data_IF_690895114809
#
_entry.id   IF_690895114809
#
_cell.length_a   1.000
_cell.length_b   1.000
_cell.length_c   1.000
_cell.angle_alpha   90.00
_cell.angle_beta   90.00
_cell.angle_gamma   90.00
#
_symmetry.space_group_name_H-M   'P 1'
#
loop_
_entity.id
_entity.type
_entity.pdbx_description
1 polymer ?
#
# COMPACT_ATOMS: atom_id res chain seq x y z
N UNK A 1 -0.08 -0.57 -23.97
CA UNK A 1 1.33 -0.48 -24.19
C UNK A 1 1.49 -1.96 -23.78
N UNK A 2 2.45 -2.86 -24.02
CA UNK A 2 2.82 -4.20 -23.67
C UNK A 2 4.02 -4.27 -22.94
N UNK A 3 3.63 -4.57 -22.17
CA UNK A 3 4.97 -5.00 -20.36
C UNK A 3 5.59 -6.36 -21.30
N UNK A 4 6.53 -6.44 -21.71
CA UNK A 4 7.93 -7.23 -21.92
C UNK A 4 7.98 -7.84 -20.01
N UNK A 5 7.09 -8.86 -20.61
CA UNK A 5 7.62 -9.86 -19.01
C UNK A 5 8.51 -10.83 -19.55
N UNK A 6 9.51 -10.26 -19.46
CA UNK A 6 11.13 -11.12 -18.98
C UNK A 6 10.83 -12.08 -17.58
N UNK A 7 10.98 -13.17 -17.24
CA UNK A 7 10.60 -14.14 -15.93
C UNK A 7 11.32 -13.17 -14.76
N UNK A 8 11.41 -12.23 -14.70
CA UNK A 8 10.63 -12.20 -13.26
C UNK A 8 9.62 -12.12 -12.40
N UNK A 9 9.58 -12.96 -11.55
CA UNK A 9 8.24 -13.24 -10.97
C UNK A 9 7.70 -11.98 -10.79
N UNK A 10 6.01 -11.85 -11.52
CA UNK A 10 5.34 -10.61 -10.79
C UNK A 10 5.37 -11.02 -9.09
N UNK A 11 5.75 -9.80 -8.45
CA UNK A 11 5.50 -10.10 -7.08
C UNK A 11 4.02 -9.39 -6.85
N UNK A 12 3.67 -10.29 -5.71
CA UNK A 12 2.06 -10.09 -4.98
C UNK A 12 2.07 -8.36 -4.67
N UNK A 13 0.92 -8.20 -4.79
CA UNK A 13 0.88 -6.40 -4.65
C UNK A 13 -0.59 -6.46 -3.45
N UNK A 14 -0.05 -5.71 -2.36
CA UNK A 14 -0.97 -5.63 -1.42
C UNK A 14 -0.99 -3.94 -1.33
N UNK A 15 -2.52 -3.92 -1.42
CA UNK A 15 -2.84 -2.18 -1.06
C UNK A 15 -4.02 -2.23 0.18
N UNK A 16 -2.94 -1.45 0.69
CA UNK A 16 -3.94 -1.11 2.63
C UNK A 16 -4.57 0.09 2.48
N UNK A 17 -5.62 0.16 2.53
CA UNK A 17 -6.61 1.58 2.98
C UNK A 17 -6.38 1.20 4.59
N UNK A 18 -6.22 2.50 4.56
CA UNK A 18 -6.89 2.95 6.52
C UNK A 18 -7.60 2.84 6.67
N UNK A 19 -8.25 3.05 8.07
CA UNK A 19 -8.93 2.71 8.83
C UNK A 19 -9.46 4.44 9.34
N UNK A 20 -10.17 4.04 10.61
CA UNK A 20 -10.53 5.39 11.23
C UNK A 20 -12.08 6.17 10.46
N UNK A 21 -13.28 5.51 9.87
CA UNK A 21 -14.36 5.67 10.13
C UNK A 21 -14.52 6.83 8.80
N UNK A 22 -13.76 7.53 8.01
CA UNK A 22 -13.46 8.09 6.90
C UNK A 22 -13.21 9.91 7.29
N UNK A 23 -13.20 9.44 9.01
CA UNK A 23 -12.67 11.07 9.32
C UNK A 23 -11.41 11.35 9.76
N UNK A 24 -11.05 10.14 10.13
CA UNK A 24 -9.40 10.41 10.22
C UNK A 24 -8.66 8.98 9.83
N UNK A 25 -7.21 8.82 9.92
CA UNK A 25 -6.45 8.33 9.63
C UNK A 25 -5.67 9.00 8.52
N UNK A 26 -4.21 8.44 8.57
CA UNK A 26 -2.60 8.48 7.82
C UNK A 26 -2.24 7.71 7.69
N UNK A 27 -1.37 7.56 6.69
CA UNK A 27 -0.32 6.93 5.90
C UNK A 27 1.51 7.31 6.36
N UNK A 28 1.74 7.10 7.80
CA UNK A 28 3.15 7.12 8.53
C UNK A 28 3.84 5.80 8.55
N UNK A 29 4.77 5.69 7.69
CA UNK A 29 6.14 4.64 7.65
C UNK A 29 5.93 4.35 9.47
N UNK A 30 6.37 5.36 9.94
CA UNK A 30 6.93 5.08 11.68
C UNK A 30 5.57 4.25 12.24
N UNK A 31 4.39 4.29 11.67
CA UNK A 31 3.15 3.36 12.59
C UNK A 31 2.66 2.03 11.46
N UNK A 32 2.54 2.71 10.52
CA UNK A 32 2.04 1.43 9.53
C UNK A 32 3.61 1.02 8.28
N UNK A 33 4.36 1.29 8.43
CA UNK A 33 5.51 0.77 8.23
C UNK A 33 5.56 -0.37 7.75
N UNK A 34 6.12 -0.69 6.27
CA UNK A 34 6.00 -1.94 5.27
C UNK A 34 7.26 -2.82 5.58
N UNK A 35 8.06 -2.46 6.69
CA UNK A 35 8.85 -2.74 7.08
C UNK A 35 8.89 -5.03 7.38
N UNK A 36 7.71 -5.18 8.50
CA UNK A 36 7.56 -6.22 8.48
C UNK A 36 6.99 -7.15 6.97
N UNK A 37 6.30 -6.96 6.26
CA UNK A 37 5.52 -7.43 5.42
C UNK A 37 6.90 -7.28 4.23
N UNK A 38 7.62 -6.67 3.99
CA UNK A 38 8.71 -6.43 2.62
C UNK A 38 9.42 -7.61 2.62
N UNK A 39 9.78 -8.27 3.79
CA UNK A 39 10.35 -9.78 3.66
C UNK A 39 10.32 -10.71 2.65
N UNK A 40 8.59 -10.52 2.89
CA UNK A 40 7.71 -11.49 1.60
C UNK A 40 7.46 -11.51 0.14
N UNK A 41 8.91 -10.51 -0.09
CA UNK A 41 9.10 -10.17 -1.87
C UNK A 41 7.88 -9.29 -2.06
N UNK A 42 7.03 -8.70 -1.40
CA UNK A 42 5.28 -7.95 -1.63
C UNK A 42 6.12 -6.79 -2.07
N UNK A 43 4.87 -6.52 -2.65
CA UNK A 43 5.06 -4.64 -3.00
C UNK A 43 3.75 -4.18 -2.19
N UNK A 44 3.97 -3.13 -1.18
CA UNK A 44 3.25 -2.59 -0.33
C UNK A 44 2.91 -1.46 -0.96
N UNK A 45 1.52 -0.94 -0.85
CA UNK A 45 1.03 0.51 -1.69
C UNK A 45 -0.13 0.92 -0.58
N UNK A 46 0.35 1.72 0.09
CA UNK A 46 -0.48 2.67 1.27
C UNK A 46 -0.93 3.82 0.09
N UNK A 47 -2.37 4.11 0.45
CA UNK A 47 -2.44 5.58 -0.49
C UNK A 47 -3.81 6.73 0.72
N UNK A 48 -3.40 8.13 0.87
CA UNK A 48 -4.28 8.29 1.34
C UNK A 48 -5.58 8.61 0.76
N UNK A 49 -6.44 9.09 1.60
CA UNK A 49 -7.86 9.28 0.52
C UNK A 49 -8.43 10.38 1.60
N UNK A 50 -9.35 11.21 0.90
CA UNK A 50 -9.95 12.32 1.46
C UNK A 50 -10.89 11.98 2.72
N UNK A 51 -10.72 12.93 3.44
CA UNK A 51 -11.68 12.87 5.18
C UNK A 51 -12.74 13.52 5.20
N UNK A 52 -13.89 12.89 5.80
CA UNK A 52 -14.88 14.06 6.36
C UNK A 52 -15.18 14.93 5.30
N UNK A 53 -16.73 15.30 5.25
CA UNK A 53 -17.53 15.86 3.81
C UNK A 53 -16.58 17.34 3.98
N UNK A 54 -15.83 17.74 4.37
CA UNK A 54 -15.09 19.16 3.91
C UNK A 54 -13.66 19.27 3.38
#
# INVERSE_FOLDING_TARGET
TKFNSTDDELLAVMVWIHGGGFYEGKIHSNVFGPDFLIEDNVIMVAMSYRLGPL
#
